data_IF_633129548290
#
_entry.id   IF_633129548290
#
_cell.length_a   1.000
_cell.length_b   1.000
_cell.length_c   1.000
_cell.angle_alpha   90.00
_cell.angle_beta   90.00
_cell.angle_gamma   90.00
#
_symmetry.space_group_name_H-M   'P 1'
#
loop_
_entity.id
_entity.type
_entity.pdbx_description
1 polymer ?
#
# COMPACT_ATOMS: atom_id res chain seq x y z
N UNK A 1 -12.87 5.39 -32.68
CA UNK A 1 -13.47 4.20 -31.84
C UNK A 1 -12.88 3.04 -32.10
N UNK A 2 -11.81 3.28 -30.88
CA UNK A 2 -11.95 1.83 -29.74
C UNK A 2 -11.38 0.27 -30.12
N UNK A 3 -10.15 0.53 -30.27
CA UNK A 3 -9.50 -1.22 -29.96
C UNK A 3 -9.68 -1.02 -28.24
N UNK A 4 -10.37 -1.64 -28.15
CA UNK A 4 -10.62 -2.34 -26.16
C UNK A 4 -9.72 -3.36 -26.40
N UNK A 5 -8.35 -2.94 -25.81
CA UNK A 5 -7.39 -3.97 -25.19
C UNK A 5 -7.91 -4.43 -23.81
N UNK A 6 -8.71 -5.84 -24.27
CA UNK A 6 -8.89 -6.53 -23.10
C UNK A 6 -7.53 -7.35 -22.52
N UNK A 7 -7.02 -7.07 -21.36
CA UNK A 7 -5.93 -7.39 -20.54
C UNK A 7 -6.39 -8.66 -19.68
N UNK A 8 -6.06 -9.47 -20.31
CA UNK A 8 -6.57 -11.62 -19.07
C UNK A 8 -5.99 -11.27 -18.20
N UNK A 9 -7.27 -11.62 -17.34
CA UNK A 9 -7.44 -12.07 -16.26
C UNK A 9 -6.44 -13.04 -16.32
N UNK A 10 -5.35 -13.29 -15.60
CA UNK A 10 -4.77 -14.70 -15.15
C UNK A 10 -4.90 -15.33 -13.96
N UNK A 11 -5.46 -15.39 -13.63
CA UNK A 11 -5.73 -16.66 -11.99
C UNK A 11 -4.73 -17.22 -12.24
N UNK A 12 -3.91 -17.16 -11.00
CA UNK A 12 -3.06 -18.35 -10.23
C UNK A 12 -3.39 -18.70 -9.08
N UNK A 13 -4.38 -19.26 -8.58
CA UNK A 13 -4.65 -19.77 -7.36
C UNK A 13 -3.49 -20.87 -7.50
N UNK A 14 -2.01 -20.67 -6.63
CA UNK A 14 -1.64 -22.00 -6.44
C UNK A 14 -1.35 -22.09 -5.11
N UNK A 15 -1.23 -23.12 -4.09
CA UNK A 15 -1.55 -23.57 -2.81
C UNK A 15 0.01 -24.32 -2.66
N UNK A 16 0.76 -23.98 -2.26
CA UNK A 16 1.95 -24.25 -1.53
C UNK A 16 2.59 -22.78 -0.66
N UNK A 17 2.95 -23.64 0.59
CA UNK A 17 3.39 -22.67 1.38
C UNK A 17 4.93 -22.06 2.11
N UNK A 18 5.49 -22.27 0.91
CA UNK A 18 6.76 -22.97 1.37
C UNK A 18 8.27 -21.61 0.17
N UNK A 19 7.46 -20.90 -0.34
CA UNK A 19 8.49 -19.97 -1.26
C UNK A 19 8.12 -18.33 -1.39
N UNK A 20 8.13 -17.34 0.01
CA UNK A 20 7.83 -16.59 -0.34
C UNK A 20 8.76 -15.65 -0.99
N UNK A 21 9.70 -15.66 -2.27
CA UNK A 21 10.32 -15.69 -3.01
C UNK A 21 9.63 -15.40 -4.41
N UNK A 22 8.56 -16.21 -4.47
CA UNK A 22 8.18 -16.39 -5.94
C UNK A 22 6.68 -15.62 -5.67
N UNK A 23 6.04 -15.02 -5.41
CA UNK A 23 5.47 -13.76 -5.15
C UNK A 23 5.97 -12.52 -5.24
N UNK A 24 6.83 -12.42 -4.85
CA UNK A 24 7.69 -11.33 -5.41
C UNK A 24 7.95 -11.07 -6.68
N UNK A 25 8.14 -12.27 -7.43
CA UNK A 25 9.06 -12.26 -9.28
C UNK A 25 8.03 -12.20 -9.41
N UNK A 26 6.70 -12.82 -9.72
CA UNK A 26 5.76 -13.06 -10.13
C UNK A 26 4.63 -11.29 -10.35
N UNK A 27 4.77 -10.90 -8.99
CA UNK A 27 4.37 -9.07 -9.11
C UNK A 27 5.53 -8.32 -9.73
N UNK A 28 6.41 -8.40 -9.61
CA UNK A 28 7.81 -7.92 -9.71
C UNK A 28 7.42 -7.98 -11.97
N UNK A 29 7.30 -9.52 -11.84
CA UNK A 29 6.98 -9.49 -13.83
C UNK A 29 6.16 -9.49 -13.97
N UNK A 30 4.70 -9.02 -13.13
CA UNK A 30 3.23 -8.64 -13.71
C UNK A 30 3.37 -6.61 -13.59
N UNK A 31 4.31 -6.25 -13.02
CA UNK A 31 4.44 -4.82 -12.72
C UNK A 31 5.84 -4.42 -14.09
N UNK A 32 6.70 -5.12 -14.35
CA UNK A 32 7.79 -4.86 -15.39
C UNK A 32 6.72 -5.52 -16.81
N UNK A 33 5.78 -6.29 -17.07
CA UNK A 33 5.03 -6.78 -17.95
C UNK A 33 4.22 -5.58 -18.15
N UNK A 34 3.63 -4.46 -17.11
CA UNK A 34 3.00 -3.42 -16.92
C UNK A 34 3.79 -2.05 -17.89
N UNK A 35 5.22 -2.04 -16.92
CA UNK A 35 6.14 -0.95 -17.23
C UNK A 35 6.88 -1.20 -18.56
N UNK A 36 6.87 -2.13 -19.29
CA UNK A 36 7.51 -1.99 -20.40
C UNK A 36 6.99 -0.80 -21.19
N UNK A 37 6.13 -0.29 -21.03
CA UNK A 37 6.51 0.83 -22.10
C UNK A 37 6.19 2.57 -21.18
N UNK A 38 7.21 2.09 -19.91
CA UNK A 38 7.89 3.28 -19.10
C UNK A 38 8.96 4.07 -19.06
N UNK A 39 9.50 3.79 -20.24
CA UNK A 39 11.04 4.22 -20.89
C UNK A 39 10.15 5.17 -22.19
N UNK A 40 9.28 6.05 -22.01
CA UNK A 40 9.09 7.08 -22.09
C UNK A 40 8.98 8.26 -21.62
N UNK A 41 9.53 9.21 -21.98
CA UNK A 41 9.34 10.04 -20.96
C UNK A 41 7.48 10.48 -21.08
N UNK A 42 6.74 10.41 -19.93
CA UNK A 42 5.55 11.19 -20.54
C UNK A 42 5.50 12.23 -21.33
N UNK A 43 4.32 12.10 -22.25
CA UNK A 43 4.27 13.22 -22.49
C UNK A 43 3.23 13.86 -21.79
N UNK A 44 3.25 15.00 -21.23
CA UNK A 44 1.95 15.79 -20.67
C UNK A 44 0.46 15.57 -20.80
N UNK A 45 -0.30 14.64 -19.95
CA UNK A 45 -1.42 14.46 -20.05
C UNK A 45 -1.80 15.96 -19.44
N UNK A 46 -2.01 16.77 -19.41
CA UNK A 46 -3.01 18.16 -18.68
C UNK A 46 -4.06 17.58 -18.45
N UNK A 47 -3.88 17.32 -17.08
CA UNK A 47 -5.03 17.57 -16.02
C UNK A 47 -5.12 18.99 -15.83
N UNK A 48 -6.10 19.52 -15.51
CA UNK A 48 -5.60 20.96 -14.92
C UNK A 48 -5.27 20.92 -13.88
N UNK A 49 -5.02 20.15 -13.00
CA UNK A 49 -4.17 20.62 -12.05
C UNK A 49 -3.22 19.82 -11.77
N UNK A 50 -2.24 19.30 -12.91
CA UNK A 50 -1.25 18.16 -13.36
C UNK A 50 0.42 18.67 -13.02
N UNK A 51 0.54 18.71 -11.64
CA UNK A 51 2.10 18.64 -11.45
C UNK A 51 2.46 16.92 -11.50
N UNK A 52 3.39 16.85 -12.25
CA UNK A 52 3.95 15.27 -13.14
C UNK A 52 4.11 14.83 -11.21
N UNK A 53 3.71 14.03 -11.20
CA UNK A 53 4.11 13.16 -10.08
C UNK A 53 5.12 12.20 -9.72
N UNK A 54 6.03 12.63 -10.07
CA UNK A 54 7.18 11.82 -10.10
C UNK A 54 7.02 10.98 -8.85
N UNK A 55 7.30 9.38 -8.54
CA UNK A 55 7.35 9.26 -7.45
C UNK A 55 8.72 9.02 -6.90
N UNK A 56 8.48 9.54 -5.64
CA UNK A 56 9.89 9.95 -4.58
C UNK A 56 10.15 8.94 -3.43
N UNK A 57 11.39 8.77 -2.98
CA UNK A 57 11.61 7.99 -1.85
C UNK A 57 12.30 9.52 -0.67
N UNK A 58 12.75 9.25 0.19
CA UNK A 58 13.26 10.00 1.56
C UNK A 58 14.01 11.01 0.81
N UNK A 59 15.09 10.50 -0.12
CA UNK A 59 15.81 11.25 -0.54
C UNK A 59 15.93 12.04 -1.97
N UNK A 60 15.07 11.45 -2.50
CA UNK A 60 14.76 12.48 -3.60
C UNK A 60 13.76 13.58 -3.36
N UNK A 61 12.65 12.95 -2.43
CA UNK A 61 12.10 14.32 -2.03
C UNK A 61 12.57 15.43 -1.09
N UNK A 62 14.34 15.44 -0.67
CA UNK A 62 15.09 16.51 -0.07
C UNK A 62 15.56 17.07 -1.51
N UNK A 63 15.91 16.05 -2.22
CA UNK A 63 16.52 17.07 -3.31
C UNK A 63 15.80 17.85 -4.01
N UNK A 64 14.43 17.15 -4.54
CA UNK A 64 13.51 18.18 -4.97
C UNK A 64 13.13 19.44 -4.14
N UNK A 65 12.85 19.15 -2.51
CA UNK A 65 12.63 20.47 -2.18
C UNK A 65 13.61 21.59 -2.47
N UNK A 66 15.00 21.31 -1.80
CA UNK A 66 16.35 21.92 -2.05
C UNK A 66 16.21 22.54 -3.34
N UNK A 67 15.78 21.95 -4.60
CA UNK A 67 16.31 22.26 -5.85
C UNK A 67 14.55 23.63 -5.70
N UNK A 68 13.72 23.01 -5.50
CA UNK A 68 12.38 23.84 -5.85
C UNK A 68 12.79 25.37 -4.94
N UNK A 69 13.47 25.33 -4.24
CA UNK A 69 14.25 26.47 -3.21
C UNK A 69 15.49 26.99 -3.54
N UNK A 70 16.00 26.85 -4.66
CA UNK A 70 17.33 26.97 -5.24
C UNK A 70 18.52 27.17 -4.42
N UNK A 71 18.34 26.03 -3.47
CA UNK A 71 18.97 25.89 -2.11
C UNK A 71 19.80 24.70 -2.21
N UNK A 72 21.07 24.69 -1.56
CA UNK A 72 21.54 23.26 -1.46
C UNK A 72 21.26 22.58 -0.39
N UNK A 73 21.63 21.42 -0.17
CA UNK A 73 20.91 20.40 1.23
C UNK A 73 21.73 20.91 2.38
N UNK A 74 21.15 21.50 2.88
CA UNK A 74 21.56 21.96 4.59
C UNK A 74 21.43 21.40 5.47
N UNK A 75 22.57 21.33 6.45
CA UNK A 75 23.09 20.78 7.90
C UNK A 75 21.70 20.27 8.42
N UNK A 76 20.53 20.82 8.50
CA UNK A 76 19.38 19.83 8.80
C UNK A 76 18.89 18.59 8.32
N UNK A 77 18.55 18.68 6.90
CA UNK A 77 18.37 17.94 5.78
C UNK A 77 18.98 17.05 6.36
N UNK A 78 20.53 17.12 5.97
CA UNK A 78 21.12 15.92 5.97
C UNK A 78 21.09 15.42 7.78
N UNK A 79 21.19 16.21 8.39
CA UNK A 79 20.85 15.44 9.63
C UNK A 79 19.27 14.29 9.67
N UNK A 80 18.57 14.48 9.05
CA UNK A 80 17.44 14.32 9.10
C UNK A 80 17.18 12.63 8.06
N UNK A 81 18.23 12.88 7.25
CA UNK A 81 18.88 11.59 6.06
C UNK A 81 19.53 10.49 7.23
N UNK A 82 20.63 11.31 7.69
CA UNK A 82 21.59 10.58 8.59
C UNK A 82 20.53 9.89 9.51
N UNK A 83 19.34 10.22 10.36
CA UNK A 83 18.13 10.00 10.85
C UNK A 83 17.87 8.29 10.02
N UNK A 84 17.26 8.67 9.14
CA UNK A 84 16.44 8.05 7.97
C UNK A 84 17.31 6.30 7.91
N UNK A 85 18.69 6.88 7.37
CA UNK A 85 19.56 5.72 7.44
C UNK A 85 19.88 4.89 8.72
N UNK A 86 20.36 5.59 9.68
CA UNK A 86 20.51 5.00 11.20
C UNK A 86 19.28 3.92 11.51
N UNK A 87 17.88 4.50 11.17
CA UNK A 87 16.14 3.92 11.24
C UNK A 87 16.33 2.65 10.68
N UNK A 88 17.33 2.47 9.24
CA UNK A 88 16.98 1.21 8.29
C UNK A 88 16.84 0.67 8.37
N UNK A 89 17.51 -0.34 9.29
CA UNK A 89 17.48 -1.95 9.53
C UNK A 89 15.89 -1.90 10.21
N UNK A 90 15.43 -1.11 11.15
CA UNK A 90 14.28 -1.29 11.84
C UNK A 90 13.13 -0.89 11.03
N UNK A 91 13.52 -0.03 9.83
CA UNK A 91 12.40 0.18 8.55
C UNK A 91 12.43 -1.15 7.73
N UNK A 92 13.28 -1.58 7.34
CA UNK A 92 13.51 -3.09 6.88
C UNK A 92 12.37 -4.34 7.49
N UNK A 93 12.95 -4.32 9.10
CA UNK A 93 11.98 -5.28 9.86
C UNK A 93 10.70 -4.79 9.95
N UNK A 94 10.38 -3.61 10.27
CA UNK A 94 8.67 -3.07 10.30
C UNK A 94 8.17 -3.51 8.66
N UNK A 95 9.05 -3.10 7.41
CA UNK A 95 8.00 -3.98 6.56
C UNK A 95 8.56 -5.11 6.17
N UNK A 96 9.48 -6.17 6.32
CA UNK A 96 8.91 -7.20 6.60
C UNK A 96 7.92 -8.07 7.65
N UNK A 97 7.75 -7.54 8.64
CA UNK A 97 6.41 -7.90 9.61
C UNK A 97 5.20 -7.69 8.66
N UNK A 98 5.14 -6.46 8.07
CA UNK A 98 3.76 -6.56 7.60
C UNK A 98 3.95 -7.60 6.23
N UNK A 99 4.83 -7.38 5.44
CA UNK A 99 4.53 -8.10 4.08
C UNK A 99 4.82 -9.87 4.31
N UNK A 100 5.56 -10.09 5.56
CA UNK A 100 5.42 -11.36 5.81
C UNK A 100 4.19 -11.97 6.41
N UNK A 101 3.71 -11.14 6.68
CA UNK A 101 1.71 -11.50 6.97
C UNK A 101 0.78 -10.63 6.60
N UNK A 102 0.37 -10.16 4.88
CA UNK A 102 -0.26 -9.62 4.81
C UNK A 102 -1.23 -10.47 3.96
N UNK A 103 -1.40 -11.83 4.06
CA UNK A 103 -2.37 -13.06 3.61
C UNK A 103 -2.60 -12.87 5.09
N UNK A 104 -2.29 -12.79 6.48
CA UNK A 104 -3.12 -13.12 7.63
C UNK A 104 -4.07 -11.66 7.87
N UNK A 105 -3.11 -10.14 7.83
CA UNK A 105 -3.82 -9.17 7.95
C UNK A 105 -4.94 -8.97 6.90
N UNK A 106 -5.07 -8.76 5.97
CA UNK A 106 -5.97 -8.88 4.65
C UNK A 106 -7.25 -9.84 5.41
N UNK A 107 -6.87 -11.19 5.24
CA UNK A 107 -8.06 -11.68 5.47
C UNK A 107 -9.02 -11.57 6.74
N UNK A 108 -8.75 -11.25 7.87
CA UNK A 108 -8.93 -10.63 9.44
C UNK A 108 -9.77 -9.23 8.92
N UNK A 109 -8.74 -8.49 8.53
CA UNK A 109 -9.71 -7.45 8.14
C UNK A 109 -10.96 -7.44 7.22
N UNK A 110 -10.78 -8.38 6.37
CA UNK A 110 -11.92 -8.64 5.70
C UNK A 110 -13.41 -9.26 6.22
N UNK A 111 -12.84 -10.35 7.11
CA UNK A 111 -13.61 -11.27 8.01
C UNK A 111 -14.32 -10.04 8.67
N UNK A 112 -13.30 -9.31 9.70
CA UNK A 112 -13.86 -8.06 10.61
C UNK A 112 -14.76 -7.41 9.78
N UNK A 113 -15.01 -6.97 8.73
CA UNK A 113 -16.08 -6.22 8.19
C UNK A 113 -16.98 -6.76 8.05
N UNK A 114 -17.08 -7.89 7.33
CA UNK A 114 -18.26 -9.10 7.22
C UNK A 114 -18.81 -9.61 8.55
N UNK A 115 -18.25 -9.44 9.91
CA UNK A 115 -18.62 -9.89 10.96
C UNK A 115 -19.18 -8.21 11.63
N UNK A 116 -18.76 -7.09 11.29
CA UNK A 116 -19.31 -6.40 12.11
C UNK A 116 -20.68 -5.72 10.86
N UNK A 117 -20.83 -6.18 9.88
CA UNK A 117 -21.68 -5.73 8.72
C UNK A 117 -22.20 -7.09 8.05
N UNK A 118 -22.92 -7.39 8.60
CA UNK A 118 -23.39 -8.96 7.92
C UNK A 118 -24.34 -8.73 6.57
N UNK A 119 -24.91 -7.57 6.52
CA UNK A 119 -25.58 -6.83 5.02
C UNK A 119 -24.43 -6.95 3.74
N UNK A 120 -22.98 -7.17 4.06
CA UNK A 120 -22.19 -7.36 3.09
C UNK A 120 -21.27 -8.77 2.00
N UNK A 121 -22.84 -9.46 2.56
CA UNK A 121 -22.60 -11.04 2.58
C UNK A 121 -23.86 -11.09 2.28
N UNK A 122 -24.72 -10.89 2.42
CA UNK A 122 -26.80 -10.92 1.44
C UNK A 122 -26.69 -10.71 0.60
N UNK A 123 -27.52 -11.29 -0.14
CA UNK A 123 -27.84 -10.66 -1.15
C UNK A 123 -27.89 -9.42 -1.58
N UNK A 124 -27.18 -9.39 -2.84
CA UNK A 124 -26.90 -7.80 -3.12
C UNK A 124 -25.61 -7.02 -2.42
N UNK A 125 -25.52 -7.99 -1.85
CA UNK A 125 -24.09 -7.45 -0.74
C UNK A 125 -23.04 -7.02 -1.55
N UNK A 126 -22.04 -6.31 -1.29
CA UNK A 126 -20.43 -6.09 -1.41
C UNK A 126 -19.54 -7.00 -2.16
N UNK A 127 -19.81 -8.08 -1.04
CA UNK A 127 -18.68 -9.62 -1.19
C UNK A 127 -19.54 -10.40 -0.99
N UNK A 128 -20.95 -10.45 -1.42
CA UNK A 128 -21.87 -11.65 -1.60
C UNK A 128 -21.27 -12.78 -2.19
N UNK A 129 -20.91 -12.47 -3.74
CA UNK A 129 -19.96 -13.91 -4.53
C UNK A 129 -18.45 -14.46 -4.46
N UNK A 130 -18.08 -15.42 -4.69
CA UNK A 130 -17.27 -15.91 -4.41
C UNK A 130 -15.87 -15.01 -5.13
N UNK A 131 -16.74 -14.43 -6.39
CA UNK A 131 -16.08 -13.27 -7.44
C UNK A 131 -15.76 -11.76 -6.61
N UNK A 132 -16.80 -11.37 -5.84
CA UNK A 132 -16.88 -9.87 -5.47
C UNK A 132 -15.89 -10.27 -3.93
N UNK A 133 -15.67 -11.05 -3.98
CA UNK A 133 -15.25 -11.62 -2.05
C UNK A 133 -13.72 -11.48 -2.53
N UNK A 134 -13.25 -12.24 -3.75
CA UNK A 134 -11.91 -12.19 -4.22
C UNK A 134 -11.68 -10.82 -4.83
N UNK A 135 -12.14 -10.07 -5.48
CA UNK A 135 -11.82 -8.84 -5.86
C UNK A 135 -11.37 -7.75 -4.08
N UNK A 136 -12.56 -7.94 -3.29
CA UNK A 136 -12.04 -7.41 -2.01
C UNK A 136 -11.12 -7.41 -1.39
N UNK A 137 -10.89 -9.05 -1.17
CA UNK A 137 -9.24 -9.71 -0.84
C UNK A 137 -7.89 -8.91 -1.23
N UNK A 138 -8.49 -9.00 -3.01
CA UNK A 138 -7.24 -8.32 -3.71
C UNK A 138 -6.42 -6.79 -3.73
N UNK A 139 -8.36 -6.07 -3.81
CA UNK A 139 -7.92 -4.93 -3.41
C UNK A 139 -7.19 -4.83 -2.24
N UNK A 140 -7.48 -5.17 -0.78
CA UNK A 140 -7.02 -5.01 0.15
C UNK A 140 -5.41 -5.41 0.35
N UNK A 141 -5.37 -6.21 -0.57
CA UNK A 141 -3.66 -6.63 -0.32
C UNK A 141 -2.91 -5.56 -1.20
N UNK A 142 -3.68 -5.17 -2.74
CA UNK A 142 -2.93 -3.69 -3.15
C UNK A 142 -2.64 -2.56 -2.16
N UNK A 143 -4.03 -2.52 -1.60
CA UNK A 143 -3.66 -1.49 -0.84
C UNK A 143 -2.25 -1.57 0.74
N UNK A 144 -2.52 -2.39 1.15
CA UNK A 144 -1.27 -2.73 1.97
C UNK A 144 0.19 -2.82 1.52
N UNK A 145 -0.31 -3.52 -0.23
CA UNK A 145 1.20 -3.42 -1.01
C UNK A 145 1.52 -2.03 -0.78
N UNK A 146 1.04 -1.12 -1.43
CA UNK A 146 1.45 0.00 -1.45
C UNK A 146 1.73 0.99 -0.17
N UNK A 147 1.16 0.67 0.83
CA UNK A 147 1.45 0.90 2.27
C UNK A 147 2.56 0.82 2.96
N UNK A 148 2.91 -0.60 2.13
CA UNK A 148 4.40 -0.84 2.38
C UNK A 148 5.74 -0.19 1.58
N UNK A 149 5.10 0.00 0.39
CA UNK A 149 6.35 0.60 -0.35
C UNK A 149 6.31 1.91 -0.04
N UNK A 150 5.47 2.66 0.33
CA UNK A 150 5.75 3.72 0.93
C UNK A 150 6.37 4.08 2.27
N UNK A 151 6.15 3.05 3.24
CA UNK A 151 6.64 2.46 4.34
C UNK A 151 8.19 2.61 3.85
N UNK A 152 8.80 1.70 3.39
CA UNK A 152 9.74 0.84 2.82
C UNK A 152 10.68 2.75 2.15
N UNK A 153 10.02 3.29 1.27
CA UNK A 153 10.37 4.19 0.76
C UNK A 153 10.54 5.92 1.87
N UNK A 154 9.91 5.79 2.99
CA UNK A 154 9.74 6.85 3.73
C UNK A 154 9.14 7.81 2.67
N UNK A 155 7.78 7.82 2.10
CA UNK A 155 7.47 8.91 0.94
C UNK A 155 5.99 8.14 0.87
N UNK A 156 5.32 9.14 0.60
CA UNK A 156 3.91 8.61 0.16
C UNK A 156 3.61 8.92 -1.22
N UNK A 157 4.17 9.35 -2.03
CA UNK A 157 4.13 9.79 -3.44
C UNK A 157 3.34 8.24 -4.25
N UNK A 158 4.29 8.11 -4.28
CA UNK A 158 4.01 6.07 -5.28
C UNK A 158 2.29 5.44 -4.36
N UNK A 159 2.24 5.87 -2.91
CA UNK A 159 1.00 5.39 -2.88
C UNK A 159 -0.11 6.34 -3.20
N UNK A 160 -0.10 7.86 -3.15
CA UNK A 160 -0.98 8.89 -3.58
C UNK A 160 -1.44 8.37 -5.57
N UNK A 161 -0.35 8.65 -5.71
CA UNK A 161 -0.23 8.65 -7.67
C UNK A 161 -1.08 7.58 -7.89
N UNK A 162 -0.58 6.09 -7.61
CA UNK A 162 -0.48 5.33 -8.47
C UNK A 162 -1.69 4.05 -7.47
N UNK A 163 -2.31 4.21 -6.57
CA UNK A 163 -3.32 3.65 -5.78
C UNK A 163 -3.97 4.25 -5.44
N UNK A 164 -4.22 5.87 -5.03
CA UNK A 164 -5.12 6.69 -4.43
C UNK A 164 -5.93 7.40 -5.62
N UNK A 165 -5.11 7.64 -6.48
CA UNK A 165 -5.98 8.82 -7.75
C UNK A 165 -6.73 8.23 -8.37
N UNK A 166 -7.94 8.37 -8.45
CA UNK A 166 -9.17 7.99 -8.72
C UNK A 166 -9.92 6.50 -8.45
N UNK A 167 -9.36 6.35 -7.16
CA UNK A 167 -9.50 4.98 -6.15
C UNK A 167 -11.19 5.45 -5.77
N UNK A 168 -11.93 6.70 -5.34
CA UNK A 168 -12.96 6.78 -4.62
C UNK A 168 -13.77 6.93 -5.99
N UNK A 169 -13.63 7.34 -7.01
CA UNK A 169 -14.65 7.67 -8.07
C UNK A 169 -14.52 6.11 -8.89
N UNK A 170 -13.66 5.15 -8.73
CA UNK A 170 -13.55 3.95 -9.19
C UNK A 170 -15.14 3.19 -8.40
N UNK A 171 -14.61 3.45 -6.95
CA UNK A 171 -15.52 2.48 -6.03
C UNK A 171 -16.93 3.06 -6.19
N UNK A 172 -17.20 4.66 -6.34
CA UNK A 172 -18.63 5.17 -6.68
C UNK A 172 -19.26 4.39 -8.16
N UNK A 173 -18.27 3.96 -8.90
CA UNK A 173 -18.99 3.84 -9.90
C UNK A 173 -19.31 2.00 -9.62
N UNK A 174 -18.37 1.54 -9.25
CA UNK A 174 -19.23 -0.13 -8.92
C UNK A 174 -20.29 0.08 -7.64
N UNK A 175 -20.27 0.73 -7.06
CA UNK A 175 -21.51 0.77 -6.07
C UNK A 175 -20.73 0.14 -4.84
N UNK A 176 -19.14 0.08 -4.34
CA UNK A 176 -18.45 -0.84 -3.30
C UNK A 176 -18.64 0.70 -2.13
N UNK A 177 -19.26 0.03 -0.92
CA UNK A 177 -19.72 0.44 -0.16
C UNK A 177 -18.86 1.28 0.86
N UNK A 178 -18.27 2.49 0.44
CA UNK A 178 -16.65 3.56 1.02
C UNK A 178 -16.64 3.31 2.25
N UNK A 179 -17.93 2.95 3.00
CA UNK A 179 -17.71 3.33 5.12
C UNK A 179 -16.89 1.71 5.03
N UNK A 180 -17.63 0.83 4.55
CA UNK A 180 -17.08 -0.56 4.96
C UNK A 180 -15.73 -0.36 3.94
N UNK A 181 -15.14 -0.66 3.33
CA UNK A 181 -14.00 0.16 2.66
C UNK A 181 -12.45 0.77 3.85
N UNK A 182 -13.40 1.72 4.06
CA UNK A 182 -12.93 2.67 5.00
C UNK A 182 -12.75 1.83 6.29
N UNK A 183 -13.54 0.90 6.93
CA UNK A 183 -13.21 0.10 7.94
C UNK A 183 -12.66 -0.85 7.40
N UNK A 184 -12.32 -1.54 7.09
CA UNK A 184 -11.27 -2.77 6.70
C UNK A 184 -9.89 -2.16 6.74
N UNK A 185 -9.45 -0.93 6.07
CA UNK A 185 -8.52 -0.48 6.00
C UNK A 185 -7.93 0.19 7.75
N UNK A 186 -8.86 0.43 8.60
CA UNK A 186 -8.53 0.47 10.00
C UNK A 186 -8.35 -0.09 10.72
N UNK A 187 -8.92 -1.25 10.18
CA UNK A 187 -8.60 -3.03 11.00
C UNK A 187 -7.05 -3.48 10.53
N UNK A 188 -6.39 -3.24 9.37
CA UNK A 188 -5.43 -3.54 8.52
C UNK A 188 -4.40 -2.47 9.04
N UNK A 189 -4.73 -1.46 9.55
CA UNK A 189 -4.12 -0.15 10.23
C UNK A 189 -3.49 -0.87 11.53
N UNK A 190 -4.56 -0.82 12.23
CA UNK A 190 -4.49 -1.70 13.70
C UNK A 190 -3.73 -3.03 13.79
N UNK A 191 -3.64 -3.58 12.75
CA UNK A 191 -2.53 -5.11 12.76
C UNK A 191 -1.70 -5.21 12.57
N UNK A 192 -1.44 -4.02 11.17
CA UNK A 192 0.63 -3.47 10.76
C UNK A 192 0.84 -2.84 12.00
N UNK A 193 -0.12 -2.05 12.68
CA UNK A 193 1.11 -1.48 14.12
C UNK A 193 1.10 -2.51 15.14
N UNK A 194 0.25 -3.52 15.68
CA UNK A 194 0.52 -4.01 16.46
C UNK A 194 1.95 -5.29 15.68
N UNK A 195 1.67 -5.44 14.51
CA UNK A 195 2.76 -6.47 14.03
C UNK A 195 4.15 -5.43 13.74
N UNK A 196 4.86 -4.38 14.03
CA UNK A 196 5.57 -3.06 13.94
C UNK A 196 6.15 -3.18 15.09
N UNK A 197 5.12 -3.20 16.28
CA UNK A 197 5.42 -2.95 17.91
C UNK A 197 5.66 -4.31 18.47
N UNK A 198 5.50 -5.07 18.04
CA UNK A 198 5.64 -6.58 18.17
C UNK A 198 4.79 -6.81 19.72
N UNK A 199 3.74 -6.12 19.04
CA UNK A 199 2.40 -6.57 20.56
C UNK A 199 1.44 -7.46 20.21
N UNK A 200 1.49 -8.08 18.77
CA UNK A 200 0.63 -8.96 18.32
C UNK A 200 0.27 -10.47 19.23
N UNK A 201 -0.58 -10.87 19.27
CA UNK A 201 -0.61 -12.31 19.98
C UNK A 201 -0.36 -13.71 19.27
N UNK A 202 0.86 -13.29 18.06
CA UNK A 202 1.07 -14.54 17.23
C UNK A 202 2.08 -15.67 18.20
N UNK A 203 2.16 -16.65 17.86
CA UNK A 203 3.07 -17.83 18.71
C UNK A 203 4.70 -17.40 18.52
N UNK A 204 4.83 -16.75 17.61
CA UNK A 204 6.45 -16.93 16.70
C UNK A 204 6.18 -15.22 16.81
N UNK A 205 6.71 -14.29 17.56
CA UNK A 205 7.34 -12.89 17.38
C UNK A 205 8.30 -13.06 16.13
N UNK A 206 8.32 -11.72 15.28
CA UNK A 206 9.67 -11.88 14.62
C UNK A 206 10.84 -11.51 15.56
N UNK A 207 11.94 -11.66 15.05
CA UNK A 207 13.13 -11.13 15.17
C UNK A 207 13.36 -9.97 14.53
N UNK A 208 13.07 -8.59 15.52
CA UNK A 208 13.45 -7.83 15.52
C UNK A 208 14.83 -6.92 16.32
N UNK A 209 15.13 -5.81 15.33
CA UNK A 209 16.15 -4.81 15.87
C UNK A 209 15.54 -4.68 17.48
N UNK A 210 16.45 -4.37 18.36
CA UNK A 210 16.07 -4.20 19.67
C UNK A 210 16.10 -2.49 19.69
N UNK A 211 14.94 -2.44 19.77
CA UNK A 211 14.52 -0.25 20.11
C UNK A 211 12.78 -0.15 19.87
N UNK A 212 13.15 1.52 20.13
CA UNK A 212 11.53 2.07 19.92
C UNK A 212 11.34 1.98 18.25
N UNK A 213 10.12 1.43 18.18
CA UNK A 213 9.42 1.83 16.92
C UNK A 213 8.30 1.93 16.78
N UNK A 214 7.87 2.50 18.02
CA UNK A 214 6.63 3.64 17.72
C UNK A 214 6.49 4.53 16.48
N UNK A 215 7.93 5.62 16.36
CA UNK A 215 8.17 6.19 15.29
C UNK A 215 7.55 5.95 13.96
N UNK A 216 7.98 4.47 13.79
CA UNK A 216 7.79 3.53 12.11
C UNK A 216 5.96 3.28 12.52
N UNK A 217 5.76 3.00 12.94
CA UNK A 217 4.71 2.19 13.48
C UNK A 217 3.62 3.82 13.28
N UNK A 218 3.92 5.17 14.07
CA UNK A 218 3.30 5.89 14.12
C UNK A 218 3.13 6.86 11.65
N UNK A 219 4.29 6.78 11.98
CA UNK A 219 4.59 6.42 10.01
C UNK A 219 3.75 5.62 9.34
N UNK A 220 3.88 4.28 9.38
CA UNK A 220 2.70 3.21 8.53
C UNK A 220 1.50 3.74 9.15
N UNK A 221 0.95 4.24 10.26
CA UNK A 221 -0.58 4.58 10.33
C UNK A 221 -1.12 5.90 9.89
N UNK A 222 -0.10 6.70 9.57
CA UNK A 222 -0.52 7.83 8.64
C UNK A 222 -0.86 7.78 7.28
N UNK A 223 0.16 6.63 6.83
CA UNK A 223 -0.32 6.15 5.20
C UNK A 223 -1.49 5.11 4.88
N UNK A 224 -1.94 4.25 6.36
CA UNK A 224 -3.22 4.08 6.02
C UNK A 224 -4.28 5.29 6.31
N UNK A 225 -4.03 6.35 6.83
CA UNK A 225 -5.01 7.34 6.94
C UNK A 225 -4.95 8.06 5.95
N UNK A 226 -4.05 8.16 5.20
CA UNK A 226 -4.25 8.56 3.78
C UNK A 226 -5.29 7.80 2.69
N UNK A 227 -5.33 6.73 2.97
CA UNK A 227 -6.27 5.57 2.64
C UNK A 227 -7.66 6.35 2.88
N UNK A 228 -7.57 5.82 3.94
CA UNK A 228 -9.02 6.05 4.81
C UNK A 228 -9.61 7.63 4.11
N UNK A 229 -8.71 8.78 3.85
CA UNK A 229 -9.12 9.87 3.40
C UNK A 229 -9.23 9.88 1.86
N UNK A 230 -8.69 9.27 1.63
CA UNK A 230 -8.66 9.30 0.06
C UNK A 230 -10.27 8.55 -0.33
N UNK A 231 -10.61 7.49 0.21
CA UNK A 231 -11.79 6.75 -0.41
C UNK A 231 -13.17 7.28 0.40
N UNK A 232 -12.94 8.21 1.56
CA UNK A 232 -14.41 8.34 2.19
C UNK A 232 -14.73 9.58 1.64
#
# INVERSE_FOLDING_TARGET
MSKSEIIPLLFIFDSDSTNANFLVYTSALSWEARNQGYCQPDADSHSPNNTPTTMLDAFSRKAVSADSSGAFIGGGELASLKSFIADGNKRLDAVNAISGNAACIVSDAVAGICCENTGLTAPNGGVYTNRKMAACLRDGEIVLRHVSYALLAGDASVLQDRCLNGLRETYAALGVPTGSAARAVAIMKAAAGALITNTNSQAKKAAVTQGDCASLSAEAGSYFDQVISAIS
#
